data_IF_572044507781
#
_entry.id   IF_572044507781
#
_cell.length_a   1.000
_cell.length_b   1.000
_cell.length_c   1.000
_cell.angle_alpha   90.00
_cell.angle_beta   90.00
_cell.angle_gamma   90.00
#
_symmetry.space_group_name_H-M   'P 1'
#
loop_
_entity.id
_entity.type
_entity.pdbx_description
1 polymer ?
#
# COMPACT_ATOMS: atom_id res chain seq x y z
N UNK A 1 1.67 17.56 16.00
CA UNK A 1 0.70 17.32 14.80
C UNK A 1 1.12 16.61 14.06
N UNK A 2 1.03 15.76 13.16
CA UNK A 2 1.58 14.40 12.88
C UNK A 2 1.67 14.89 11.03
N UNK A 3 2.66 14.57 10.88
CA UNK A 3 3.86 14.87 9.77
C UNK A 3 2.93 13.85 8.28
N UNK A 4 3.17 14.37 7.50
CA UNK A 4 2.97 13.01 6.28
C UNK A 4 4.08 13.44 5.27
N UNK A 5 4.22 12.66 4.69
CA UNK A 5 5.27 12.72 3.90
C UNK A 5 5.00 11.34 3.05
N UNK A 6 5.81 11.52 1.59
CA UNK A 6 6.04 10.72 0.98
C UNK A 6 7.08 10.02 0.67
N UNK A 7 7.55 9.04 0.30
CA UNK A 7 8.89 7.70 0.35
C UNK A 7 8.77 6.84 -0.77
N UNK A 8 9.61 7.49 -1.89
CA UNK A 8 9.79 6.29 -3.07
C UNK A 8 10.12 4.92 -2.23
N UNK A 9 9.21 3.92 -3.42
CA UNK A 9 9.71 2.62 -2.77
C UNK A 9 10.41 2.23 -3.66
N UNK A 10 12.15 2.60 -3.34
CA UNK A 10 13.09 2.04 -4.66
C UNK A 10 13.49 0.46 -4.45
N UNK A 11 12.69 -0.43 -3.85
CA UNK A 11 12.60 -1.81 -4.82
C UNK A 11 11.87 -2.12 -5.58
N UNK A 12 10.80 -1.03 -6.10
CA UNK A 12 9.80 -1.47 -7.56
C UNK A 12 10.25 -0.94 -8.38
N UNK A 13 10.84 -1.25 -9.55
CA UNK A 13 11.54 -0.68 -10.87
C UNK A 13 10.58 -0.52 -11.93
N UNK A 14 9.12 0.02 -11.88
CA UNK A 14 8.38 0.16 -12.81
C UNK A 14 8.25 1.44 -13.40
N UNK A 15 7.47 1.63 -14.36
CA UNK A 15 6.53 2.72 -15.33
C UNK A 15 5.90 4.22 -14.16
N UNK A 16 5.14 2.75 -13.44
CA UNK A 16 4.28 3.68 -12.56
C UNK A 16 5.09 3.98 -11.68
N UNK A 17 5.15 4.97 -10.68
CA UNK A 17 5.93 5.55 -9.42
C UNK A 17 4.96 4.90 -8.33
N UNK A 18 5.68 4.01 -7.45
CA UNK A 18 4.77 3.51 -6.46
C UNK A 18 5.70 3.96 -4.85
N UNK A 19 4.86 4.79 -3.97
CA UNK A 19 5.76 5.56 -2.81
C UNK A 19 4.99 4.67 -1.96
N UNK A 20 5.49 5.25 -0.28
CA UNK A 20 4.98 4.81 0.69
C UNK A 20 4.85 5.66 1.29
N UNK A 21 3.39 5.89 2.11
CA UNK A 21 3.65 6.86 2.79
C UNK A 21 4.23 7.07 4.42
N UNK A 22 5.28 8.31 4.65
CA UNK A 22 5.78 8.78 5.84
C UNK A 22 4.84 9.30 6.44
N UNK A 23 5.00 8.60 7.93
CA UNK A 23 4.39 9.23 8.95
C UNK A 23 5.59 9.63 10.36
N UNK A 24 5.46 10.62 10.50
CA UNK A 24 6.26 11.42 11.29
C UNK A 24 7.48 10.77 11.19
N UNK A 25 8.08 11.18 9.90
CA UNK A 25 9.79 10.32 9.52
C UNK A 25 9.55 9.04 9.25
N UNK A 26 8.74 7.95 9.75
CA UNK A 26 8.74 6.70 9.35
C UNK A 26 7.88 6.16 8.50
N UNK A 27 8.65 5.37 7.58
CA UNK A 27 7.67 4.61 6.42
C UNK A 27 6.74 4.04 6.39
N UNK A 28 5.47 3.46 6.12
CA UNK A 28 4.67 2.97 6.94
C UNK A 28 4.64 1.04 6.15
N UNK A 29 5.34 1.19 4.60
CA UNK A 29 5.77 -0.11 3.97
C UNK A 29 7.11 -0.72 4.84
N UNK A 30 8.08 0.30 5.12
CA UNK A 30 9.41 -0.52 5.63
C UNK A 30 9.17 -0.91 6.88
N UNK A 31 8.01 -0.15 8.07
CA UNK A 31 7.76 -0.60 9.50
C UNK A 31 7.28 -2.22 9.09
N UNK A 32 6.40 -2.07 7.73
CA UNK A 32 5.84 -3.78 7.62
C UNK A 32 7.07 -4.70 7.42
N UNK A 33 7.69 -4.47 6.39
CA UNK A 33 8.72 -5.23 6.06
C UNK A 33 9.39 -5.47 7.26
N UNK A 34 10.11 -4.08 7.86
CA UNK A 34 10.71 -4.99 9.18
C UNK A 34 10.47 -5.61 10.27
N UNK A 35 9.08 -5.87 10.49
CA UNK A 35 8.00 -6.83 11.07
C UNK A 35 8.19 -8.49 10.35
N UNK A 36 8.07 -8.16 9.48
CA UNK A 36 7.87 -9.64 8.62
C UNK A 36 9.70 -9.94 8.52
N UNK A 37 10.73 -9.59 8.58
CA UNK A 37 12.24 -9.90 9.08
C UNK A 37 12.62 -10.71 9.87
N UNK A 38 12.57 -12.22 9.03
CA UNK A 38 13.03 -13.46 10.33
C UNK A 38 11.52 -13.86 9.89
N UNK A 39 10.75 -14.23 9.50
CA UNK A 39 9.23 -14.59 9.59
C UNK A 39 8.99 -15.35 8.22
N UNK A 40 8.48 -16.63 8.17
CA UNK A 40 7.84 -17.39 7.30
C UNK A 40 7.43 -16.23 6.19
N UNK A 41 6.65 -15.36 6.76
CA UNK A 41 6.10 -14.32 5.54
C UNK A 41 7.45 -13.03 4.81
N UNK A 42 8.30 -13.20 5.10
CA UNK A 42 9.04 -12.33 4.41
C UNK A 42 9.58 -12.60 2.98
N UNK A 43 9.42 -14.07 2.46
CA UNK A 43 9.16 -13.94 0.92
C UNK A 43 7.83 -13.81 0.48
N UNK A 44 6.99 -14.40 1.11
CA UNK A 44 6.16 -13.99 0.46
C UNK A 44 5.57 -12.54 0.26
N UNK A 45 6.15 -11.54 1.15
CA UNK A 45 5.90 -10.02 1.08
C UNK A 45 7.30 -9.82 -0.43
N UNK A 46 8.16 -10.26 -0.23
CA UNK A 46 9.09 -9.97 -1.49
C UNK A 46 8.56 -10.67 -2.76
N UNK A 47 7.87 -11.37 -3.06
CA UNK A 47 6.57 -11.46 -4.13
C UNK A 47 5.48 -10.68 -4.36
N UNK A 48 5.27 -10.30 -3.65
CA UNK A 48 4.29 -9.06 -3.27
C UNK A 48 4.23 -7.91 -4.19
N UNK A 49 5.70 -7.53 -3.89
CA UNK A 49 6.49 -6.26 -4.66
C UNK A 49 6.74 -6.53 -5.89
N UNK A 50 6.97 -7.84 -6.52
CA UNK A 50 7.72 -8.60 -7.75
C UNK A 50 6.29 -8.29 -8.32
N UNK A 51 4.72 -8.45 -7.64
CA UNK A 51 3.46 -7.80 -8.38
C UNK A 51 3.22 -6.54 -8.46
N UNK A 52 3.63 -6.02 -7.74
CA UNK A 52 3.60 -4.03 -7.74
C UNK A 52 4.16 -3.72 -9.28
N UNK A 53 5.79 -4.04 -8.71
CA UNK A 53 6.59 -3.52 -9.95
C UNK A 53 6.03 -4.09 -11.31
N UNK A 54 5.48 -5.59 -11.55
CA UNK A 54 4.99 -6.29 -12.79
C UNK A 54 3.50 -5.43 -12.92
N UNK A 55 2.79 -4.99 -12.46
CA UNK A 55 1.40 -4.09 -12.47
C UNK A 55 1.83 -2.69 -12.86
N UNK A 56 2.96 -2.27 -12.25
CA UNK A 56 3.38 -1.12 -12.82
C UNK A 56 4.28 -1.10 -13.62
N UNK A 57 4.50 -1.90 -13.95
CA UNK A 57 4.72 -1.73 -15.93
C UNK A 57 3.74 -2.40 -16.91
N UNK A 58 2.59 -2.22 -16.36
CA UNK A 58 1.39 -2.08 -17.10
C UNK A 58 1.13 -4.12 -17.20
N UNK A 59 1.32 -4.90 -16.35
CA UNK A 59 1.09 -5.73 -16.44
C UNK A 59 -0.48 -5.98 -15.42
N UNK A 60 -1.22 -6.75 -16.17
CA UNK A 60 -2.51 -7.60 -15.93
C UNK A 60 -2.75 -8.15 -14.45
N UNK A 61 -3.02 -8.34 -13.09
CA UNK A 61 -3.22 -9.17 -11.86
C UNK A 61 -4.58 -9.60 -11.75
N UNK A 62 -4.76 -10.40 -11.78
CA UNK A 62 -6.01 -11.05 -10.75
C UNK A 62 -6.37 -10.96 -10.06
N UNK A 63 -7.84 -10.32 -9.54
CA UNK A 63 -8.44 -10.12 -8.51
C UNK A 63 -7.85 -10.54 -7.23
N UNK A 64 -7.32 -11.79 -7.28
CA UNK A 64 -6.88 -12.71 -6.29
C UNK A 64 -5.60 -12.15 -5.71
N UNK A 65 -5.14 -11.48 -6.93
CA UNK A 65 -4.09 -10.73 -5.99
C UNK A 65 -3.61 -8.95 -5.93
N UNK A 66 -4.72 -8.16 -6.81
CA UNK A 66 -4.71 -6.85 -7.07
C UNK A 66 -6.18 -6.41 -7.13
N UNK A 67 -7.40 -6.19 -6.13
CA UNK A 67 -8.27 -5.56 -6.32
C UNK A 67 -8.75 -3.98 -5.84
N UNK A 68 -9.72 -3.88 -6.90
CA UNK A 68 -10.26 -2.23 -6.27
C UNK A 68 -10.95 -2.27 -5.22
N UNK A 69 -10.63 -1.81 -4.17
CA UNK A 69 -11.82 -1.96 -3.28
C UNK A 69 -12.65 -0.30 -3.02
N UNK A 70 -12.29 0.64 -3.72
CA UNK A 70 -12.86 2.20 -3.73
C UNK A 70 -14.45 1.96 -3.70
N UNK A 71 -15.11 2.47 -2.55
CA UNK A 71 -16.60 3.14 -2.31
C UNK A 71 -17.06 3.20 -3.20
N UNK A 72 -18.04 3.33 -4.03
CA UNK A 72 -19.10 4.01 -4.82
C UNK A 72 -18.88 5.63 -4.95
N UNK A 73 -18.73 6.26 -3.74
CA UNK A 73 -18.25 7.41 -3.15
C UNK A 73 -17.11 8.20 -3.30
N UNK A 74 -16.63 7.74 -3.55
CA UNK A 74 -14.90 7.83 -2.91
C UNK A 74 -14.39 8.31 -4.48
N UNK A 75 -13.38 9.51 -4.80
CA UNK A 75 -12.80 10.50 -5.43
C UNK A 75 -11.65 9.48 -5.77
N UNK A 76 -11.23 9.15 -4.81
CA UNK A 76 -9.38 8.55 -4.73
C UNK A 76 -9.89 7.04 -4.67
N UNK A 77 -9.38 6.66 -5.53
CA UNK A 77 -9.27 5.00 -5.58
C UNK A 77 -8.34 4.70 -4.89
N UNK A 78 -8.86 3.41 -4.28
CA UNK A 78 -8.29 2.33 -3.20
C UNK A 78 -8.73 1.01 -3.63
N UNK A 79 -6.64 0.51 -3.07
CA UNK A 79 -6.65 -0.95 -3.84
C UNK A 79 -5.92 -1.78 -2.86
N UNK A 80 -6.41 -3.47 -3.11
CA UNK A 80 -5.53 -3.92 -2.06
C UNK A 80 -4.58 -5.25 -2.74
N UNK A 81 -3.35 -5.00 -2.54
CA UNK A 81 -2.79 -6.14 -2.75
C UNK A 81 -2.82 -7.52 -1.87
N UNK A 82 -2.87 -8.08 -2.32
CA UNK A 82 -3.06 -10.19 -2.04
C UNK A 82 -2.10 -10.70 -2.07
N UNK A 83 -1.82 -11.54 -1.10
CA UNK A 83 -1.19 -12.91 -0.89
C UNK A 83 -1.52 -13.71 -0.14
N UNK A 84 -0.89 -14.87 0.03
CA UNK A 84 -1.65 -15.97 0.67
C UNK A 84 -1.91 -15.39 2.61
N UNK A 85 -1.10 -14.89 3.02
CA UNK A 85 -1.30 -13.98 4.49
C UNK A 85 -1.34 -12.87 4.78
N UNK A 86 -0.83 -11.84 3.56
CA UNK A 86 -0.54 -10.63 3.58
C UNK A 86 -1.08 -9.65 2.84
N UNK A 87 -1.65 -8.22 3.31
CA UNK A 87 -2.40 -7.41 2.63
C UNK A 87 -1.47 -6.38 2.58
N UNK A 88 -1.94 -5.30 1.63
CA UNK A 88 -1.11 -4.31 1.21
C UNK A 88 -2.18 -3.53 0.82
N UNK A 89 -1.98 -1.74 1.20
CA UNK A 89 -3.71 -1.37 1.11
C UNK A 89 -2.91 -0.27 0.19
N UNK A 90 -3.33 0.75 -1.01
CA UNK A 90 -2.88 1.69 -1.59
C UNK A 90 -3.83 2.15 -2.15
N UNK A 91 -3.70 3.98 -2.44
CA UNK A 91 -4.33 4.96 -3.20
C UNK A 91 -3.89 5.29 -4.11
N UNK A 92 -4.28 5.57 -5.20
CA UNK A 92 -4.21 6.08 -6.66
C UNK A 92 -3.29 7.48 -6.52
N UNK A 93 -2.50 7.99 -7.26
CA UNK A 93 -1.73 9.09 -7.38
C UNK A 93 -1.89 9.42 -8.77
N UNK A 94 -1.32 10.37 -8.97
CA UNK A 94 -0.62 11.02 -10.40
C UNK A 94 0.33 10.00 -10.96
N UNK A 95 0.60 9.29 -12.21
CA UNK A 95 1.65 8.76 -11.99
C UNK A 95 1.90 7.20 -11.62
N UNK A 96 1.16 7.16 -10.48
CA UNK A 96 1.30 5.85 -10.05
C UNK A 96 0.47 5.87 -8.52
N UNK A 97 0.78 5.03 -7.64
CA UNK A 97 0.54 4.64 -6.53
C UNK A 97 0.86 5.11 -4.88
N UNK A 98 0.44 4.96 -3.88
CA UNK A 98 0.83 5.34 -2.44
C UNK A 98 0.02 4.10 -1.70
N UNK A 99 1.27 3.49 -1.03
CA UNK A 99 0.84 2.47 -0.04
C UNK A 99 0.71 3.53 1.37
N UNK A 100 -0.35 2.96 1.72
CA UNK A 100 -0.66 3.46 3.25
C UNK A 100 -0.60 2.45 4.43
N UNK A 101 -0.81 1.02 4.09
CA UNK A 101 -0.75 0.20 5.09
C UNK A 101 -0.68 -1.19 4.48
N UNK A 102 0.37 -1.76 5.55
CA UNK A 102 0.66 -3.40 4.98
C UNK A 102 -0.12 -4.06 6.38
N UNK A 103 -0.91 -5.22 6.40
CA UNK A 103 -1.20 -6.09 7.34
C UNK A 103 -1.57 -7.44 7.04
N UNK A 104 -1.98 -8.46 8.12
CA UNK A 104 -2.64 -9.57 7.76
C UNK A 104 -3.94 -9.59 6.97
N UNK A 105 -4.21 -11.21 6.78
CA UNK A 105 -5.30 -11.44 5.96
C UNK A 105 -5.97 -11.71 7.22
N UNK A 106 -5.79 -12.28 8.18
CA UNK A 106 -6.73 -12.56 9.64
C UNK A 106 -7.05 -10.97 10.20
N UNK A 107 -6.81 -9.95 9.91
CA UNK A 107 -6.65 -8.60 10.31
C UNK A 107 -7.53 -7.58 9.63
N UNK A 108 -7.69 -8.34 8.30
CA UNK A 108 -8.35 -7.27 7.28
C UNK A 108 -9.60 -6.40 7.36
N UNK A 109 -10.49 -6.83 8.27
CA UNK A 109 -11.49 -6.33 8.82
C UNK A 109 -11.38 -4.76 9.13
N UNK A 110 -10.08 -4.47 10.54
CA UNK A 110 -9.09 -3.86 11.02
C UNK A 110 -8.69 -3.17 10.51
N UNK A 111 -7.89 -3.37 9.47
CA UNK A 111 -6.83 -3.08 8.55
C UNK A 111 -7.97 -1.97 7.57
N UNK A 112 -8.54 -1.95 7.04
CA UNK A 112 -9.45 -1.73 6.33
C UNK A 112 -10.07 -0.32 6.81
N UNK A 113 -10.49 -0.76 8.01
CA UNK A 113 -10.65 0.90 8.27
C UNK A 113 -9.70 1.80 8.94
N UNK A 114 -8.67 1.38 9.42
CA UNK A 114 -7.51 1.95 9.87
C UNK A 114 -6.68 2.67 8.43
N UNK A 115 -6.54 1.74 7.21
CA UNK A 115 -6.19 2.27 6.25
C UNK A 115 -7.43 3.64 5.61
N UNK A 116 -8.37 3.41 6.04
CA UNK A 116 -9.56 4.30 5.45
C UNK A 116 -9.40 6.20 6.37
N UNK A 117 -9.18 5.70 7.49
CA UNK A 117 -8.35 6.94 8.55
C UNK A 117 -7.36 7.59 8.34
N UNK A 118 -6.30 6.91 7.64
CA UNK A 118 -4.85 7.27 7.85
C UNK A 118 -5.14 8.09 6.32
N UNK A 119 -5.71 7.26 5.36
CA UNK A 119 -5.93 8.20 3.87
C UNK A 119 -6.81 9.13 4.61
N UNK A 120 -7.68 9.11 5.21
CA UNK A 120 -8.43 10.77 5.21
C UNK A 120 -7.34 11.47 5.89
N UNK A 121 -7.52 11.35 6.94
CA UNK A 121 -5.76 12.44 7.03
C UNK A 121 -4.98 12.98 6.54
N UNK A 122 -4.44 11.95 5.67
CA UNK A 122 -3.08 12.05 4.75
C UNK A 122 -3.56 13.02 3.63
N UNK A 123 -4.99 13.12 3.05
CA UNK A 123 -5.71 13.79 2.16
C UNK A 123 -6.34 15.16 2.81
N UNK A 124 -6.43 15.21 4.09
CA UNK A 124 -6.56 16.74 5.04
C UNK A 124 -5.61 17.17 4.72
N UNK A 125 -4.11 16.49 5.50
CA UNK A 125 -2.88 17.32 4.98
C UNK A 125 -2.66 17.74 3.72
N UNK A 126 -2.78 17.38 2.78
CA UNK A 126 -2.34 17.91 1.46
C UNK A 126 -3.54 19.29 1.46
N UNK A 127 -4.29 19.73 1.98
CA UNK A 127 -5.53 20.72 1.70
C UNK A 127 -5.16 22.05 3.02
N UNK A 128 -3.99 21.83 3.54
CA UNK A 128 -3.81 22.91 4.95
C UNK A 128 -1.85 22.67 4.70
#
# INVERSE_FOLDING_TARGET
MTKFGLRKIESIHAKQQFDQLEIDGFGILDLFEKKLKGTTYQNEFKVMLTYMEYLGNGGLLPETKFKNITPVKESVNEYEFKSKHLRVYAIQKTGGKIIVLGGFKNSQKRDIISFRAIKKAYLISLKY
#
